data_IF_737903484877
#
_entry.id   IF_737903484877
#
_cell.length_a   1.000
_cell.length_b   1.000
_cell.length_c   1.000
_cell.angle_alpha   90.00
_cell.angle_beta   90.00
_cell.angle_gamma   90.00
#
_symmetry.space_group_name_H-M   'P 1'
#
loop_
_entity.id
_entity.type
_entity.pdbx_description
1 polymer ?
#
# COMPACT_ATOMS: atom_id res chain seq x y z
N UNK A 1 -2.06 -4.06 -18.20
CA UNK A 1 -1.90 -5.16 -17.43
C UNK A 1 -1.55 -6.93 -18.62
N UNK A 2 -0.51 -7.46 -18.43
CA UNK A 2 -0.96 -8.72 -18.63
C UNK A 2 -1.47 -9.67 -18.29
N UNK A 3 -2.15 -10.34 -19.54
CA UNK A 3 -3.20 -11.49 -19.17
C UNK A 3 -3.03 -12.35 -18.22
N UNK A 4 -1.97 -13.13 -18.68
CA UNK A 4 -0.88 -13.94 -17.49
C UNK A 4 -0.74 -13.94 -16.25
N UNK A 5 -0.65 -12.59 -15.69
CA UNK A 5 0.03 -12.33 -14.61
C UNK A 5 -1.91 -12.14 -13.72
N UNK A 6 -2.59 -11.62 -14.48
CA UNK A 6 -3.88 -11.67 -13.60
C UNK A 6 -4.29 -12.78 -13.57
N UNK A 7 -4.50 -13.65 -14.47
CA UNK A 7 -4.52 -15.37 -14.40
C UNK A 7 -4.03 -16.12 -12.95
N UNK A 8 -2.91 -15.65 -13.05
CA UNK A 8 -2.08 -16.00 -11.89
C UNK A 8 -2.33 -15.82 -10.69
N UNK A 9 -2.64 -14.53 -10.81
CA UNK A 9 -3.03 -13.61 -9.12
C UNK A 9 -4.85 -14.18 -8.67
N UNK A 10 -5.36 -14.18 -9.91
CA UNK A 10 -6.66 -15.10 -10.06
C UNK A 10 -7.04 -16.47 -9.21
N UNK A 11 -5.77 -17.10 -9.85
CA UNK A 11 -5.74 -18.82 -9.43
C UNK A 11 -4.74 -18.70 -7.72
N UNK A 12 -4.26 -17.26 -7.58
CA UNK A 12 -3.95 -17.50 -6.43
C UNK A 12 -4.91 -16.98 -4.84
N UNK A 13 -5.61 -16.15 -5.63
CA UNK A 13 -6.64 -15.57 -4.87
C UNK A 13 -7.83 -16.69 -4.47
N UNK A 14 -8.04 -17.49 -5.00
CA UNK A 14 -9.14 -18.34 -5.81
C UNK A 14 -10.52 -17.47 -6.25
N UNK A 15 -10.15 -16.12 -7.15
CA UNK A 15 -11.38 -15.46 -6.80
C UNK A 15 -11.10 -14.62 -8.06
N UNK A 16 -12.12 -13.69 -8.07
CA UNK A 16 -12.01 -12.90 -9.48
C UNK A 16 -11.28 -11.52 -9.41
N UNK A 17 -10.20 -10.80 -10.06
CA UNK A 17 -9.52 -9.24 -9.73
C UNK A 17 -10.90 -8.60 -9.30
N UNK A 18 -11.48 -7.83 -8.67
CA UNK A 18 -12.09 -5.87 -8.64
C UNK A 18 -11.93 -5.78 -9.77
N UNK A 19 -13.10 -4.99 -10.86
CA UNK A 19 -12.61 -4.30 -12.11
C UNK A 19 -12.30 -3.05 -11.87
N UNK A 20 -12.48 -2.59 -10.93
CA UNK A 20 -11.73 -1.03 -10.19
C UNK A 20 -10.25 -1.16 -9.94
N UNK A 21 -9.49 -2.48 -9.38
CA UNK A 21 -8.62 -2.83 -8.84
C UNK A 21 -7.52 -3.14 -10.35
N UNK A 22 -8.36 -3.66 -11.10
CA UNK A 22 -7.78 -3.72 -12.80
C UNK A 22 -7.24 -2.33 -13.27
N UNK A 23 -8.68 -1.31 -13.25
CA UNK A 23 -8.74 -0.15 -13.53
C UNK A 23 -7.55 0.82 -13.04
N UNK A 24 -7.42 0.73 -11.95
CA UNK A 24 -6.38 1.45 -11.03
C UNK A 24 -4.74 1.05 -11.19
N UNK A 25 -4.73 -0.34 -11.60
CA UNK A 25 -3.34 -0.58 -12.47
C UNK A 25 -3.24 -0.12 -13.95
N UNK A 26 -3.95 -0.17 -14.56
CA UNK A 26 -3.98 0.24 -16.09
C UNK A 26 -3.47 1.97 -16.12
N UNK A 27 -4.79 3.00 -15.37
CA UNK A 27 -4.55 3.95 -15.12
C UNK A 27 -4.25 4.32 -13.68
N UNK A 28 -2.80 4.13 -13.84
CA UNK A 28 -1.90 4.24 -12.03
C UNK A 28 -1.66 5.75 -12.09
N UNK A 29 -2.47 6.31 -10.53
CA UNK A 29 -1.74 7.89 -10.56
C UNK A 29 -0.21 8.36 -10.61
N UNK A 30 -0.40 8.92 -11.80
CA UNK A 30 1.05 9.55 -11.94
C UNK A 30 1.68 10.04 -10.49
N UNK A 31 1.06 10.54 -10.32
CA UNK A 31 1.38 11.70 -8.45
C UNK A 31 2.22 10.50 -7.54
N UNK A 32 1.64 9.09 -7.79
CA UNK A 32 2.58 8.00 -6.97
C UNK A 32 3.38 7.67 -7.31
N UNK A 33 3.74 7.80 -8.72
CA UNK A 33 4.49 6.92 -10.09
C UNK A 33 5.89 7.00 -9.82
N UNK A 34 6.68 8.30 -9.05
CA UNK A 34 7.89 8.95 -8.88
C UNK A 34 8.05 9.11 -7.73
N UNK A 35 6.72 9.61 -6.51
CA UNK A 35 6.63 10.19 -5.25
C UNK A 35 7.98 9.06 -4.23
N UNK A 36 9.08 9.30 -3.97
CA UNK A 36 9.81 8.75 -2.98
C UNK A 36 9.34 8.80 -1.65
N UNK A 37 8.71 8.18 -0.75
CA UNK A 37 8.43 7.81 0.62
C UNK A 37 9.45 8.72 1.62
N UNK A 38 10.84 9.10 1.13
CA UNK A 38 11.26 9.87 2.42
C UNK A 38 10.66 11.23 2.07
N UNK A 39 10.76 12.32 3.05
CA UNK A 39 10.12 13.47 2.93
C UNK A 39 11.32 13.97 2.74
N UNK A 40 12.54 14.11 2.94
CA UNK A 40 13.80 14.37 2.26
C UNK A 40 14.76 13.81 0.96
N UNK A 41 13.74 13.34 0.10
CA UNK A 41 13.78 13.72 -1.47
C UNK A 41 14.48 12.17 -1.43
N UNK A 42 15.12 11.35 -1.36
CA UNK A 42 16.06 10.57 -1.41
C UNK A 42 15.72 9.61 -1.41
N UNK A 43 16.42 8.42 -2.05
CA UNK A 43 15.49 7.02 -2.29
C UNK A 43 15.64 5.64 -1.30
N UNK A 44 16.57 6.29 -0.15
CA UNK A 44 16.65 5.50 0.87
C UNK A 44 15.21 4.58 1.38
N UNK A 45 14.36 5.13 1.37
CA UNK A 45 12.98 4.59 1.82
C UNK A 45 12.25 3.70 0.72
N UNK A 46 12.66 3.69 -0.67
CA UNK A 46 11.90 3.35 -1.62
C UNK A 46 11.01 4.37 -2.18
N UNK A 47 10.35 4.15 -3.45
CA UNK A 47 8.90 5.30 -4.55
C UNK A 47 7.94 4.62 -3.81
N UNK A 48 6.69 5.31 -3.79
CA UNK A 48 5.28 4.84 -3.07
C UNK A 48 4.85 3.82 -4.14
N UNK A 49 5.07 3.73 -5.22
CA UNK A 49 4.64 2.60 -6.25
C UNK A 49 5.37 1.29 -6.34
N UNK A 50 6.29 1.10 -5.33
CA UNK A 50 7.16 0.48 -5.37
C UNK A 50 6.95 -0.38 -3.49
N UNK A 51 6.13 -0.02 -3.09
CA UNK A 51 6.31 -0.40 -1.99
C UNK A 51 4.62 -0.13 -1.57
N UNK A 52 4.12 1.24 -0.84
CA UNK A 52 3.05 1.60 -0.47
C UNK A 52 1.51 0.94 -1.42
N UNK A 53 1.30 1.22 -2.59
CA UNK A 53 0.77 0.98 -3.35
C UNK A 53 1.82 -0.27 -4.95
N UNK A 54 1.79 -1.21 -4.96
CA UNK A 54 2.65 -1.99 -6.19
C UNK A 54 1.77 -1.14 -7.27
N UNK A 55 2.75 -0.73 -8.23
CA UNK A 55 2.65 -0.12 -9.70
C UNK A 55 2.65 -1.46 -10.77
N UNK A 56 3.28 -2.10 -10.16
CA UNK A 56 3.35 -3.22 -11.15
C UNK A 56 2.62 -5.01 -10.41
N UNK A 57 2.14 -5.06 -11.56
CA UNK A 57 1.43 -6.51 -11.54
C UNK A 57 2.57 -8.04 -10.75
N UNK A 58 3.58 -7.50 -11.29
CA UNK A 58 4.67 -8.51 -11.22
C UNK A 58 4.74 -8.72 -9.76
N UNK A 59 4.92 -7.95 -8.85
CA UNK A 59 5.47 -6.93 -7.44
C UNK A 59 4.43 -7.84 -6.61
N UNK A 60 3.25 -7.44 -6.78
CA UNK A 60 1.77 -8.15 -6.56
C UNK A 60 1.73 -9.55 -6.56
N UNK A 61 2.41 -10.42 -7.48
CA UNK A 61 1.97 -11.68 -7.79
C UNK A 61 3.20 -11.84 -6.89
N UNK A 62 4.48 -11.18 -6.46
CA UNK A 62 5.89 -11.92 -6.00
C UNK A 62 5.27 -11.89 -3.84
N UNK A 63 4.88 -10.29 -3.98
CA UNK A 63 4.18 -10.56 -2.53
C UNK A 63 3.40 -11.59 -2.00
N UNK A 64 2.31 -11.51 -2.70
CA UNK A 64 0.87 -12.74 -2.81
C UNK A 64 1.48 -14.11 -2.83
N UNK A 65 2.36 -14.16 -3.19
CA UNK A 65 3.30 -15.87 -2.74
C UNK A 65 4.05 -16.07 -1.86
N UNK A 66 5.28 -14.69 -1.47
CA UNK A 66 5.34 -14.75 -0.05
C UNK A 66 4.94 -15.29 0.92
N UNK A 67 3.84 -13.83 1.06
CA UNK A 67 2.63 -14.26 2.46
C UNK A 67 2.20 -15.11 2.38
N UNK A 68 2.08 -15.54 1.41
CA UNK A 68 1.05 -17.13 1.46
C UNK A 68 2.09 -18.65 1.56
N UNK A 69 3.14 -18.30 1.59
CA UNK A 69 4.30 -19.37 1.38
C UNK A 69 4.64 -19.66 3.12
N UNK A 70 4.31 -19.43 3.79
CA UNK A 70 4.68 -18.74 5.12
C UNK A 70 3.53 -18.76 5.97
N UNK A 71 3.27 -19.74 7.31
CA UNK A 71 2.54 -19.32 8.43
C UNK A 71 3.12 -18.45 9.56
N UNK A 72 2.54 -17.33 10.01
CA UNK A 72 2.99 -16.89 10.90
C UNK A 72 2.28 -17.40 12.52
N UNK A 73 2.96 -16.80 13.44
CA UNK A 73 2.46 -16.98 14.65
C UNK A 73 1.38 -15.85 15.16
N UNK A 74 0.16 -15.98 15.65
CA UNK A 74 -0.31 -14.77 15.95
C UNK A 74 -0.05 -15.06 17.82
N UNK A 75 -0.31 -14.11 18.68
CA UNK A 75 0.07 -13.36 19.90
C UNK A 75 -0.35 -14.26 20.77
N UNK A 76 -1.32 -15.18 20.55
CA UNK A 76 -1.97 -16.78 21.53
C UNK A 76 -1.01 -17.89 20.80
N UNK A 77 -0.36 -17.61 19.71
CA UNK A 77 0.69 -18.58 19.11
C UNK A 77 -0.17 -19.44 18.64
N UNK A 78 -1.14 -19.39 17.90
CA UNK A 78 -1.69 -20.06 17.16
C UNK A 78 -1.61 -19.58 15.28
N UNK A 79 -1.50 -20.72 14.69
CA UNK A 79 -0.78 -20.61 13.22
C UNK A 79 -1.81 -19.92 12.30
N UNK A 80 -1.29 -18.64 11.69
CA UNK A 80 -2.36 -17.48 11.26
C UNK A 80 -1.55 -17.95 9.41
N UNK A 81 -2.82 -18.44 9.06
CA UNK A 81 -2.33 -18.49 7.42
C UNK A 81 -2.76 -17.13 7.01
N UNK A 82 -2.15 -16.75 5.88
CA UNK A 82 -2.98 -15.70 4.71
C UNK A 82 -4.15 -15.91 4.05
N UNK A 83 -5.15 -15.28 4.46
CA UNK A 83 -6.50 -15.91 3.58
C UNK A 83 -6.47 -15.93 2.16
N UNK A 84 -7.15 -16.56 1.72
CA UNK A 84 -7.09 -17.01 0.08
C UNK A 84 -7.61 -15.77 -0.64
N UNK A 85 -8.40 -15.47 -0.36
CA UNK A 85 -9.90 -13.93 -0.74
C UNK A 85 -9.20 -13.03 -0.45
N UNK A 86 -7.80 -12.72 0.32
CA UNK A 86 -7.03 -11.22 0.63
C UNK A 86 -5.78 -11.00 -0.51
N UNK A 87 -6.34 -10.07 -1.45
CA UNK A 87 -4.93 -9.68 -2.23
C UNK A 87 -4.17 -8.42 -1.71
N UNK A 88 -2.74 -9.00 -1.30
CA UNK A 88 -2.38 -7.65 -0.97
C UNK A 88 -1.89 -6.65 -2.18
N UNK A 89 -1.96 -5.88 -1.93
CA UNK A 89 -1.44 -4.68 -2.74
C UNK A 89 -0.34 -3.52 -2.72
N UNK A 90 0.29 -3.81 -1.56
CA UNK A 90 1.12 -2.63 -0.99
C UNK A 90 1.65 -3.46 0.22
N UNK A 91 2.54 -2.53 0.82
CA UNK A 91 3.09 -2.80 2.24
C UNK A 91 3.55 -1.17 2.93
N UNK A 92 3.50 -1.13 4.52
CA UNK A 92 4.23 0.28 4.74
C UNK A 92 5.41 0.14 4.95
N UNK A 93 6.44 -1.02 4.37
CA UNK A 93 7.42 -1.19 4.51
C UNK A 93 7.99 -1.83 6.22
N UNK A 94 7.25 -1.67 7.48
CA UNK A 94 7.55 -1.89 8.44
C UNK A 94 6.86 -3.73 8.55
N UNK A 95 6.83 -4.26 7.42
CA UNK A 95 6.06 -5.10 7.84
C UNK A 95 4.46 -5.93 7.56
N UNK A 96 3.92 -4.13 7.55
CA UNK A 96 2.30 -4.70 7.80
C UNK A 96 2.17 -4.02 6.08
N UNK A 97 0.75 -5.11 5.48
CA UNK A 97 0.52 -5.16 4.29
C UNK A 97 -0.43 -4.44 4.15
N UNK A 98 -0.99 -3.81 2.78
CA UNK A 98 -2.55 -3.29 2.51
C UNK A 98 -2.92 -4.19 1.33
N UNK A 99 -4.04 -4.89 1.51
CA UNK A 99 -4.82 -5.90 1.04
C UNK A 99 -6.40 -5.20 0.93
N UNK A 100 -6.76 -5.95 -0.14
CA UNK A 100 -8.32 -6.08 -0.70
C UNK A 100 -8.90 -7.28 -0.92
N UNK A 101 -10.23 -7.41 -0.16
CA UNK A 101 -11.09 -8.64 -0.58
C UNK A 101 -11.68 -9.08 -1.56
N UNK A 102 -11.48 -9.93 -2.61
CA UNK A 102 -12.07 -9.96 -3.54
C UNK A 102 -13.27 -11.00 -3.52
N UNK A 103 -13.78 -11.49 -2.67
CA UNK A 103 -15.13 -11.91 -2.26
C UNK A 103 -16.24 -11.08 -2.11
N UNK A 104 -15.63 -10.03 -1.38
CA UNK A 104 -16.36 -8.70 -1.17
C UNK A 104 -17.22 -8.84 0.52
N UNK A 105 -16.45 -9.60 0.82
CA UNK A 105 -17.26 -9.87 2.37
C UNK A 105 -16.78 -8.36 3.07
N UNK A 106 -15.52 -7.73 3.03
CA UNK A 106 -14.94 -6.51 3.07
C UNK A 106 -15.03 -5.80 2.03
N UNK A 107 -15.85 -4.15 2.03
CA UNK A 107 -15.62 -3.06 1.07
C UNK A 107 -14.43 -2.63 1.85
N UNK A 108 -13.76 -1.87 0.75
CA UNK A 108 -12.48 -0.97 1.32
C UNK A 108 -11.12 -1.51 0.91
N UNK A 109 -10.19 -0.82 1.53
CA UNK A 109 -8.88 -1.40 1.70
C UNK A 109 -8.46 -1.74 3.08
N UNK A 110 -7.55 -3.06 3.42
CA UNK A 110 -7.62 -3.27 4.71
C UNK A 110 -6.39 -3.17 4.71
N UNK A 111 -5.41 -3.00 6.23
CA UNK A 111 -4.18 -3.09 6.66
C UNK A 111 -4.24 -4.46 7.68
N UNK A 112 -3.41 -5.63 7.19
CA UNK A 112 -2.97 -6.31 8.26
C UNK A 112 -1.68 -6.09 8.94
N UNK A 113 -2.13 -5.66 10.13
CA UNK A 113 -0.52 -6.06 11.22
C UNK A 113 -0.02 -6.67 11.82
N UNK A 114 0.97 -6.86 11.24
CA UNK A 114 1.87 -8.09 11.37
C UNK A 114 1.91 -9.03 12.85
N UNK A 115 2.42 -7.63 13.81
CA UNK A 115 2.43 -7.40 15.08
C UNK A 115 1.00 -8.33 16.37
N UNK A 116 -0.12 -7.53 15.32
CA UNK A 116 -1.04 -8.28 16.02
C UNK A 116 -1.68 -9.38 15.49
N UNK A 117 -1.54 -9.42 14.25
CA UNK A 117 -2.09 -10.57 13.14
C UNK A 117 -3.62 -9.85 12.80
N UNK A 118 -3.91 -9.19 12.94
CA UNK A 118 -5.16 -8.52 12.58
C UNK A 118 -5.50 -7.63 11.32
N UNK A 119 -6.61 -7.80 11.24
CA UNK A 119 -7.15 -6.97 9.62
C UNK A 119 -7.60 -5.32 10.69
N UNK A 120 -7.39 -4.20 10.11
CA UNK A 120 -7.99 -3.20 10.36
C UNK A 120 -8.39 -2.20 9.21
N UNK A 121 -9.77 -1.90 8.97
CA UNK A 121 -10.25 -0.78 7.39
C UNK A 121 -9.52 0.13 7.39
N UNK A 122 -8.95 0.59 6.46
CA UNK A 122 -7.81 2.09 6.23
C UNK A 122 -8.73 2.92 5.59
N UNK A 123 -9.81 2.18 4.54
CA UNK A 123 -9.81 3.03 3.41
C UNK A 123 -11.53 2.25 3.40
N UNK A 124 -12.40 3.16 3.01
CA UNK A 124 -13.41 2.30 2.58
C UNK A 124 -13.49 1.98 0.91
N UNK A 125 -12.73 2.58 0.08
CA UNK A 125 -12.50 2.56 -1.30
C UNK A 125 -11.01 2.31 -1.54
N UNK A 126 -10.78 2.13 -2.45
CA UNK A 126 -9.72 2.28 -3.06
C UNK A 126 -9.49 3.55 -3.45
N UNK A 127 -10.20 4.34 -4.27
CA UNK A 127 -9.96 5.83 -4.44
C UNK A 127 -9.75 6.28 -3.33
N UNK A 128 -10.12 6.01 -2.45
CA UNK A 128 -10.08 7.16 -0.59
C UNK A 128 -8.53 6.79 -0.72
N UNK A 129 -8.65 5.44 -0.85
CA UNK A 129 -6.77 5.36 0.00
C UNK A 129 -5.77 5.86 -1.16
N UNK A 130 -6.00 5.50 -2.60
CA UNK A 130 -5.27 6.46 -3.30
C UNK A 130 -4.93 8.12 -3.08
N UNK A 131 -6.29 8.68 -2.30
CA UNK A 131 -6.41 10.26 -2.21
C UNK A 131 -5.93 9.84 -1.12
N UNK A 132 -5.55 9.15 -0.09
CA UNK A 132 -4.61 9.08 1.79
C UNK A 132 -2.97 9.24 1.04
N UNK A 133 -3.08 8.24 0.25
CA UNK A 133 -1.36 8.51 -0.31
C UNK A 133 -1.05 9.63 -0.95
N UNK A 134 -1.92 9.64 -1.68
CA UNK A 134 -1.44 11.06 -2.49
C UNK A 134 -1.41 12.56 -1.53
N UNK A 135 -2.34 12.32 -0.48
CA UNK A 135 -2.37 13.51 0.60
C UNK A 135 -1.04 13.29 1.56
N UNK A 136 -0.74 11.74 1.95
CA UNK A 136 0.70 11.85 2.80
C UNK A 136 1.77 11.86 2.50
N UNK A 137 1.58 11.58 0.53
CA UNK A 137 3.30 11.91 0.23
C UNK A 137 3.58 12.77 -0.62
N UNK A 138 2.36 13.55 -1.19
CA UNK A 138 2.44 14.35 -2.06
C UNK A 138 2.40 15.64 -2.18
N UNK A 139 1.12 15.92 -1.12
CA UNK A 139 0.81 16.83 -0.16
C UNK A 139 1.31 17.09 1.38
N UNK A 140 1.76 16.43 1.81
CA UNK A 140 2.23 16.26 3.13
C UNK A 140 3.64 16.95 3.34
N UNK A 141 4.22 17.33 2.40
CA UNK A 141 5.72 17.81 2.10
C UNK A 141 5.63 19.46 2.12
N UNK A 142 4.63 20.16 2.18
CA UNK A 142 3.97 21.53 2.14
C UNK A 142 3.43 22.47 3.57
N UNK A 143 3.74 21.14 4.82
CA UNK A 143 3.45 21.48 6.24
C UNK A 143 5.04 21.60 7.14
N UNK A 144 5.75 23.16 6.80
CA UNK A 144 6.23 24.11 8.25
C UNK A 144 7.79 23.45 8.25
N UNK A 145 8.27 24.62 7.41
CA UNK A 145 9.57 25.21 8.05
C UNK A 145 10.05 26.69 7.61
N UNK A 146 8.42 27.50 7.95
CA UNK A 146 8.52 28.59 7.70
C UNK A 146 8.58 28.89 9.22
N UNK A 147 9.89 29.26 9.57
CA UNK A 147 10.61 29.75 10.80
C UNK A 147 10.71 31.36 10.32
N UNK A 148 10.08 32.54 9.35
CA UNK A 148 10.43 33.67 9.43
C UNK A 148 10.80 33.96 10.45
N UNK A 149 11.87 34.00 10.80
CA UNK A 149 11.69 34.88 12.34
C UNK A 149 13.03 35.81 11.69
N UNK A 150 12.32 37.10 10.93
CA UNK A 150 12.81 38.07 10.37
C UNK A 150 12.87 38.51 11.70
N UNK A 151 13.72 38.91 12.59
CA UNK A 151 14.35 40.50 13.50
C UNK A 151 15.19 41.14 12.52
N UNK A 152 14.55 41.92 12.01
CA UNK A 152 15.49 42.96 11.84
C UNK A 152 15.83 43.96 12.98
N UNK A 153 17.32 44.06 13.25
CA UNK A 153 17.63 44.80 14.41
C UNK A 153 18.60 45.68 13.56
N UNK A 154 18.47 47.39 13.62
CA UNK A 154 19.23 48.14 13.04
C UNK A 154 20.57 47.97 13.56
N UNK A 155 21.70 49.06 13.08
CA UNK A 155 22.60 49.90 13.11
C UNK A 155 22.68 50.06 14.74
N UNK A 156 24.18 49.64 15.30
CA UNK A 156 24.92 50.90 15.38
C UNK A 156 26.79 50.71 15.71
#
# INVERSE_FOLDING_TARGET
MKPEVIQELEALCEASLPADYVQLLDSYPPLLSAVFRSDSGDDSEGVVSEVELFSMPADVLEINREVRAIAILDPDGQEFRWPDQLLVIGETGEGDYYCVDLDGEHAGVLQFRHHAVEFEVIADSLEEFVEMLIESFVTGSESGDDFDDSEPDETE
#
